data_IF_845110338704
#
_entry.id   IF_845110338704
#
_cell.length_a   1.000
_cell.length_b   1.000
_cell.length_c   1.000
_cell.angle_alpha   90.00
_cell.angle_beta   90.00
_cell.angle_gamma   90.00
#
_symmetry.space_group_name_H-M   'P 1'
#
loop_
_entity.id
_entity.type
_entity.pdbx_description
1 polymer ?
#
# COMPACT_ATOMS: atom_id res chain seq x y z
N UNK A 1 -28.97 -6.94 7.80
CA UNK A 1 -29.42 -5.70 8.28
C UNK A 1 -28.36 -5.21 7.36
N UNK A 2 -29.08 -4.64 6.18
CA UNK A 2 -28.44 -3.72 5.44
C UNK A 2 -27.37 -2.30 5.74
N UNK A 3 -26.36 -2.71 6.24
CA UNK A 3 -25.30 -2.24 6.71
C UNK A 3 -25.28 -0.46 5.68
N UNK A 4 -26.06 0.72 6.31
CA UNK A 4 -25.50 2.25 5.65
C UNK A 4 -23.97 1.87 5.17
N UNK A 5 -23.80 1.61 3.43
CA UNK A 5 -22.66 1.78 2.87
C UNK A 5 -22.42 2.98 3.17
N UNK A 6 -21.55 3.43 4.22
CA UNK A 6 -20.92 4.42 4.32
C UNK A 6 -19.80 4.95 3.25
N UNK A 7 -20.62 6.15 2.28
CA UNK A 7 -19.63 6.08 0.28
C UNK A 7 -17.84 6.60 1.26
N UNK A 8 -17.30 5.44 0.92
CA UNK A 8 -15.52 5.72 1.36
C UNK A 8 -15.60 6.97 -0.12
N UNK A 9 -14.47 8.24 0.69
CA UNK A 9 -14.25 9.04 -0.09
C UNK A 9 -12.62 8.81 -0.45
N UNK A 10 -12.13 8.45 -1.27
CA UNK A 10 -10.70 8.06 -1.96
C UNK A 10 -9.98 9.28 -2.35
N UNK A 11 -8.74 9.57 -1.73
CA UNK A 11 -8.43 10.71 -2.26
C UNK A 11 -7.76 10.38 -4.01
N UNK A 12 -7.58 9.72 -4.41
CA UNK A 12 -7.47 9.26 -5.92
C UNK A 12 -8.45 7.98 -6.53
N UNK A 13 -9.00 7.66 -7.12
CA UNK A 13 -9.35 6.58 -8.01
C UNK A 13 -9.68 7.16 -9.62
N UNK A 14 -9.24 5.80 -10.69
CA UNK A 14 -8.83 6.24 -12.14
C UNK A 14 -10.33 6.21 -12.31
N UNK A 15 -10.75 6.58 -13.46
CA UNK A 15 -11.80 6.69 -14.16
C UNK A 15 -12.08 4.85 -14.29
N UNK A 16 -13.01 4.13 -14.04
CA UNK A 16 -13.31 2.75 -14.47
C UNK A 16 -12.88 1.81 -13.48
N UNK A 17 -12.20 2.55 -12.49
CA UNK A 17 -11.26 1.67 -11.44
C UNK A 17 -12.25 0.88 -10.61
N UNK A 18 -11.99 0.03 -10.23
CA UNK A 18 -12.81 -0.37 -8.65
C UNK A 18 -11.77 -0.88 -7.58
N UNK A 19 -12.06 -0.25 -6.50
CA UNK A 19 -11.46 -0.89 -4.72
C UNK A 19 -12.98 -1.76 -4.28
N UNK A 20 -12.31 -3.19 -4.35
CA UNK A 20 -13.31 -4.13 -3.78
C UNK A 20 -12.94 -4.54 -2.21
N UNK A 21 -13.55 -5.31 -1.12
CA UNK A 21 -13.48 -5.70 -0.04
C UNK A 21 -13.30 -6.68 0.27
N UNK A 22 -12.42 -7.34 1.21
CA UNK A 22 -12.01 -8.77 1.38
C UNK A 22 -12.34 -9.10 2.48
N UNK A 23 -12.48 -9.81 3.32
CA UNK A 23 -12.44 -10.11 4.69
C UNK A 23 -11.13 -10.66 5.24
N UNK A 24 -10.83 -10.27 6.78
CA UNK A 24 -9.38 -10.97 6.93
C UNK A 24 -8.84 -11.76 6.42
N UNK A 25 -10.08 -13.08 6.56
CA UNK A 25 -9.42 -14.36 6.23
C UNK A 25 -9.39 -14.94 5.17
N UNK A 26 -9.49 -13.85 3.96
CA UNK A 26 -9.16 -14.43 2.82
C UNK A 26 -7.20 -14.81 2.62
N UNK A 27 -7.08 -15.99 1.76
CA UNK A 27 -5.71 -16.20 1.22
C UNK A 27 -4.87 -15.22 0.86
N UNK A 28 -5.44 -14.84 -0.09
CA UNK A 28 -4.72 -13.82 -0.46
C UNK A 28 -4.49 -11.95 0.23
N UNK A 29 -5.39 -11.94 1.46
CA UNK A 29 -5.07 -10.69 2.31
C UNK A 29 -4.44 -11.39 3.25
N UNK A 30 -4.50 -12.48 3.60
CA UNK A 30 -3.57 -13.19 4.50
C UNK A 30 -1.82 -13.15 4.20
N UNK A 31 -1.78 -13.65 2.71
CA UNK A 31 -0.95 -13.77 2.21
C UNK A 31 0.12 -11.93 1.93
N UNK A 32 -0.80 -10.96 1.61
CA UNK A 32 -0.63 -10.02 1.80
C UNK A 32 0.09 -9.31 3.02
N UNK A 33 -0.70 -9.73 4.04
CA UNK A 33 -0.62 -9.49 5.58
C UNK A 33 1.00 -10.17 5.95
N UNK A 34 0.97 -11.24 5.42
CA UNK A 34 2.71 -12.16 5.79
C UNK A 34 3.83 -11.47 5.17
N UNK A 35 3.32 -10.59 3.59
CA UNK A 35 4.35 -10.22 2.66
C UNK A 35 4.83 -8.88 3.70
N UNK A 36 3.81 -8.10 3.93
CA UNK A 36 4.17 -6.74 4.98
C UNK A 36 4.55 -6.94 6.12
N UNK A 37 5.00 -8.05 7.01
CA UNK A 37 5.83 -8.48 7.90
C UNK A 37 7.30 -8.19 7.33
N UNK A 38 7.51 -8.17 6.14
CA UNK A 38 9.11 -8.04 5.80
C UNK A 38 9.59 -6.55 5.82
N UNK A 39 8.32 -5.56 5.39
CA UNK A 39 8.81 -4.16 4.99
C UNK A 39 9.70 -4.09 6.34
N UNK A 40 10.76 -2.81 5.95
CA UNK A 40 11.02 -2.16 6.92
C UNK A 40 10.64 -0.87 7.69
N UNK A 41 9.89 -0.81 6.70
CA UNK A 41 8.97 0.67 6.99
C UNK A 41 7.96 0.46 8.25
N UNK A 42 8.29 1.44 9.38
CA UNK A 42 7.55 0.90 10.77
C UNK A 42 6.36 1.79 11.21
N UNK A 43 5.78 2.95 10.61
CA UNK A 43 4.89 3.37 10.48
C UNK A 43 3.77 2.90 9.58
N UNK A 44 3.67 2.46 8.80
CA UNK A 44 2.49 2.14 7.96
C UNK A 44 3.01 1.19 7.24
N UNK A 45 3.95 -0.43 7.78
CA UNK A 45 3.87 -2.15 6.77
C UNK A 45 2.76 -2.30 5.94
N UNK A 46 3.32 -1.77 4.92
CA UNK A 46 2.55 -2.49 3.54
C UNK A 46 3.05 -3.50 2.84
N UNK A 47 1.98 -4.53 2.37
CA UNK A 47 2.15 -5.71 1.71
C UNK A 47 1.39 -5.29 0.64
N UNK A 48 1.70 -6.10 -0.65
CA UNK A 48 0.88 -6.25 -1.80
C UNK A 48 1.58 -7.77 -2.35
N UNK A 49 0.39 -8.21 -2.64
CA UNK A 49 0.04 -9.63 -3.52
C UNK A 49 -0.59 -9.54 -4.82
N UNK A 50 -0.05 -9.84 -6.17
CA UNK A 50 -0.72 -10.16 -7.23
C UNK A 50 -1.00 -11.60 -7.76
N UNK A 51 -1.91 -11.76 -8.15
CA UNK A 51 -2.74 -13.21 -8.16
C UNK A 51 -3.25 -13.34 -9.71
N UNK A 52 -2.47 -14.18 -10.13
CA UNK A 52 -3.40 -14.85 -11.58
C UNK A 52 -3.82 -16.18 -11.66
N UNK A 53 -5.12 -16.68 -12.00
CA UNK A 53 -5.49 -17.73 -11.73
C UNK A 53 -5.34 -18.69 -10.37
N UNK A 54 -5.53 -17.96 -9.48
CA UNK A 54 -5.87 -18.21 -8.08
C UNK A 54 -4.32 -18.70 -8.13
N UNK A 55 -3.29 -18.57 -8.39
CA UNK A 55 -1.81 -17.92 -7.87
C UNK A 55 -1.25 -16.72 -7.96
N UNK A 56 -0.57 -16.81 -6.43
CA UNK A 56 0.62 -15.88 -6.68
C UNK A 56 1.34 -15.25 -7.42
N UNK A 57 1.24 -14.59 -8.58
CA UNK A 57 2.57 -14.16 -9.65
C UNK A 57 3.23 -13.25 -9.52
N UNK A 58 3.06 -12.39 -8.19
CA UNK A 58 4.11 -11.25 -8.04
C UNK A 58 3.86 -11.00 -6.28
N UNK A 59 5.00 -10.43 -5.39
CA UNK A 59 4.83 -9.98 -4.29
C UNK A 59 5.49 -9.44 -3.99
N UNK A 60 5.45 -8.35 -2.97
CA UNK A 60 6.29 -6.86 -2.23
C UNK A 60 5.89 -6.29 -1.03
N UNK A 61 6.66 -5.98 -0.19
CA UNK A 61 6.54 -4.53 0.87
C UNK A 61 7.10 -3.52 0.27
N UNK A 62 6.52 -2.58 1.10
CA UNK A 62 6.82 -1.04 1.31
C UNK A 62 8.40 -1.27 1.63
N UNK A 63 9.37 -0.36 1.45
CA UNK A 63 10.60 -0.12 1.70
C UNK A 63 10.61 1.03 2.47
N UNK A 64 11.16 1.23 3.76
CA UNK A 64 11.75 2.98 3.83
C UNK A 64 13.49 3.11 3.58
N UNK A 65 13.64 4.22 2.32
CA UNK A 65 14.90 4.47 2.68
C UNK A 65 16.32 5.02 3.72
N UNK A 66 16.07 4.75 4.43
CA UNK A 66 16.24 4.91 5.29
C UNK A 66 16.66 4.15 6.78
N UNK A 67 17.44 3.07 6.87
CA UNK A 67 17.61 2.03 7.89
C UNK A 67 17.80 1.80 9.16
N UNK A 68 18.70 3.29 9.31
CA UNK A 68 19.16 3.51 10.85
C UNK A 68 17.92 4.31 11.82
N UNK A 69 17.99 4.05 13.01
CA UNK A 69 16.90 4.38 13.09
C UNK A 69 16.88 5.87 13.95
N UNK A 70 18.23 6.51 14.18
CA UNK A 70 18.74 7.49 14.78
C UNK A 70 18.24 8.81 13.43
N UNK A 71 18.84 8.27 11.99
CA UNK A 71 18.26 9.11 10.84
C UNK A 71 16.81 9.39 10.90
N UNK A 72 15.91 8.37 10.85
CA UNK A 72 14.41 8.14 10.53
C UNK A 72 14.31 9.20 11.68
N UNK A 73 14.41 9.37 12.89
CA UNK A 73 13.78 9.93 14.18
C UNK A 73 13.77 11.40 13.68
N UNK A 74 15.60 11.48 13.16
CA UNK A 74 16.10 13.13 12.88
C UNK A 74 15.24 13.69 11.65
N UNK A 75 14.81 12.60 10.57
CA UNK A 75 13.93 12.79 9.72
C UNK A 75 12.64 13.49 9.72
N UNK A 76 11.68 12.32 10.78
CA UNK A 76 10.64 12.63 11.37
C UNK A 76 10.26 14.36 11.54
N UNK A 77 11.68 14.85 12.29
CA UNK A 77 10.94 15.93 12.81
C UNK A 77 11.77 16.96 11.59
N UNK A 78 12.80 16.80 10.88
CA UNK A 78 13.52 17.64 9.99
C UNK A 78 12.92 17.54 8.49
N UNK A 79 11.99 16.36 8.28
CA UNK A 79 11.48 16.21 6.90
C UNK A 79 11.08 17.59 6.14
N UNK A 80 12.07 18.10 4.94
CA UNK A 80 11.70 19.61 4.67
C UNK A 80 10.22 19.54 3.69
N UNK A 81 9.52 18.37 3.67
CA UNK A 81 8.34 17.91 3.02
C UNK A 81 6.94 18.29 3.98
N UNK A 82 7.48 18.19 5.21
CA UNK A 82 6.51 18.31 6.72
C UNK A 82 6.63 19.96 6.62
N UNK A 83 7.95 20.34 6.90
CA UNK A 83 8.08 21.53 7.17
C UNK A 83 7.70 22.63 6.01
N UNK A 84 7.75 22.32 4.74
CA UNK A 84 6.72 22.83 3.77
C UNK A 84 5.31 22.74 3.18
N UNK A 85 4.86 21.73 4.70
CA UNK A 85 3.55 20.86 4.56
C UNK A 85 2.85 20.51 3.14
N UNK A 86 4.25 20.23 2.41
CA UNK A 86 3.64 19.12 1.37
C UNK A 86 3.07 17.88 1.20
N UNK A 87 2.05 18.07 -0.16
CA UNK A 87 1.08 16.57 0.26
C UNK A 87 1.94 15.10 0.24
N UNK A 88 1.58 14.22 0.39
CA UNK A 88 1.64 13.28 0.38
C UNK A 88 1.86 12.80 -1.28
N UNK A 89 3.00 12.04 -2.03
CA UNK A 89 3.20 11.82 -3.15
C UNK A 89 3.65 12.69 -3.97
N UNK A 90 4.09 14.14 -3.29
CA UNK A 90 4.52 14.87 -3.97
C UNK A 90 5.49 15.58 -3.98
N UNK A 91 6.36 16.26 -4.58
CA UNK A 91 8.03 16.76 -4.38
C UNK A 91 8.88 15.45 -4.06
N UNK A 92 9.06 14.54 -3.95
CA UNK A 92 9.81 13.56 -3.31
C UNK A 92 11.00 13.62 -3.35
N UNK A 93 11.54 14.68 -4.42
CA UNK A 93 12.80 14.91 -5.02
C UNK A 93 13.76 16.02 -4.19
N UNK A 94 12.63 16.51 -3.19
CA UNK A 94 12.87 17.26 -1.76
C UNK A 94 13.70 17.10 -1.09
N UNK A 95 13.44 15.51 -0.47
CA UNK A 95 14.16 14.86 1.02
C UNK A 95 14.10 13.37 0.37
N UNK A 96 15.11 13.06 -0.23
CA UNK A 96 16.26 11.84 -0.23
C UNK A 96 15.42 11.14 1.27
N UNK A 97 15.38 11.27 2.38
CA UNK A 97 14.77 10.46 3.57
C UNK A 97 13.36 10.13 3.53
N UNK A 98 12.97 10.81 2.26
CA UNK A 98 11.00 10.05 1.84
C UNK A 98 11.64 9.03 1.37
N UNK A 99 10.60 7.63 1.80
CA UNK A 99 9.82 6.93 0.46
C UNK A 99 9.47 7.30 -0.84
N UNK A 100 10.40 7.04 -1.91
CA UNK A 100 10.11 7.45 -3.30
C UNK A 100 8.83 5.95 -3.25
N UNK A 101 8.41 6.73 -5.02
CA UNK A 101 6.99 6.26 -5.29
C UNK A 101 7.80 4.53 -6.08
N UNK A 102 8.81 4.38 -5.83
CA UNK A 102 9.86 3.13 -6.01
C UNK A 102 9.67 2.15 -5.33
N UNK A 103 9.53 2.79 -4.02
CA UNK A 103 9.84 2.22 -2.39
C UNK A 103 8.39 1.70 -2.32
N UNK A 104 7.61 2.03 -2.43
CA UNK A 104 5.78 1.48 -2.83
C UNK A 104 5.53 -0.24 -2.71
N UNK A 105 5.06 -0.88 -2.46
CA UNK A 105 5.02 -2.12 -2.60
C UNK A 105 3.82 -2.54 -3.25
N UNK A 106 3.20 -1.28 -4.18
CA UNK A 106 2.68 -1.73 -5.38
C UNK A 106 3.50 -1.78 -6.59
N UNK A 107 4.22 -0.18 -6.45
CA UNK A 107 5.13 -0.16 -7.74
C UNK A 107 6.64 -1.56 -7.65
N UNK A 108 7.10 -2.16 -6.88
CA UNK A 108 7.56 -3.03 -6.83
C UNK A 108 7.21 -4.73 -7.24
N UNK A 109 5.82 -4.64 -6.36
CA UNK A 109 5.44 -6.17 -6.95
C UNK A 109 4.92 -6.23 -8.52
N UNK A 110 4.71 -4.77 -9.33
CA UNK A 110 4.59 -4.35 -10.25
C UNK A 110 5.96 -4.85 -11.55
N UNK A 111 6.90 -3.66 -11.10
CA UNK A 111 7.92 -3.71 -11.43
C UNK A 111 8.69 -5.30 -11.62
N UNK A 112 8.36 -6.20 -10.54
CA UNK A 112 8.88 -7.35 -10.55
C UNK A 112 8.01 -8.75 -11.61
N UNK A 113 7.27 -8.38 -11.46
CA UNK A 113 6.30 -8.82 -12.40
C UNK A 113 6.68 -8.65 -13.72
N UNK A 114 7.05 -7.20 -14.25
CA UNK A 114 7.17 -6.91 -15.96
C UNK A 114 8.83 -7.23 -16.00
N UNK A 115 9.62 -7.47 -15.21
CA UNK A 115 11.08 -8.04 -15.15
C UNK A 115 10.41 -9.51 -15.31
N UNK A 116 9.83 -10.20 -14.78
CA UNK A 116 9.71 -12.04 -15.25
C UNK A 116 8.81 -12.00 -16.49
N UNK A 117 8.61 -10.39 -17.14
CA UNK A 117 7.96 -11.02 -18.60
C UNK A 117 6.58 -11.09 -18.20
N UNK A 118 5.77 -11.51 -17.16
CA UNK A 118 4.56 -11.94 -16.92
C UNK A 118 3.63 -10.82 -17.06
N UNK A 119 2.80 -10.72 -18.29
CA UNK A 119 2.19 -9.63 -18.64
C UNK A 119 0.90 -9.83 -18.91
N UNK A 120 0.85 -11.21 -19.14
CA UNK A 120 -0.53 -11.74 -19.86
C UNK A 120 -1.88 -11.86 -18.70
N UNK A 121 -2.68 -10.86 -18.18
CA UNK A 121 -3.80 -11.26 -17.29
C UNK A 121 -4.84 -11.92 -17.55
N UNK A 122 -5.72 -11.70 -17.17
CA UNK A 122 -6.35 -10.62 -15.87
C UNK A 122 -5.68 -10.95 -14.71
N UNK A 123 -5.22 -9.78 -13.98
CA UNK A 123 -4.57 -10.01 -12.91
C UNK A 123 -5.62 -9.39 -11.44
N UNK A 124 -5.49 -9.89 -10.14
CA UNK A 124 -6.25 -9.93 -9.16
C UNK A 124 -4.87 -8.76 -8.25
N UNK A 125 -5.04 -7.54 -7.67
CA UNK A 125 -4.12 -7.33 -6.73
C UNK A 125 -4.84 -7.18 -4.99
N UNK A 126 -4.27 -7.84 -4.14
CA UNK A 126 -4.74 -7.67 -2.59
C UNK A 126 -3.48 -6.51 -1.63
N UNK A 127 -3.82 -5.96 -0.95
CA UNK A 127 -3.08 -5.13 -0.89
C UNK A 127 -3.56 -4.45 0.86
N UNK A 128 -2.55 -5.02 2.05
CA UNK A 128 -2.34 -4.62 3.40
C UNK A 128 -1.75 -3.63 3.63
N UNK A 129 -2.20 -2.97 4.90
CA UNK A 129 -1.34 -2.50 5.63
C UNK A 129 -2.01 -0.68 5.09
N UNK A 130 -2.63 -0.60 3.98
CA UNK A 130 -3.28 0.84 3.49
C UNK A 130 -4.73 0.63 3.11
N UNK A 131 -5.14 1.68 2.72
CA UNK A 131 -7.19 1.78 3.07
C UNK A 131 -7.33 2.35 1.28
N UNK A 132 -5.88 2.86 0.39
CA UNK A 132 -6.17 3.02 -0.77
C UNK A 132 -4.76 3.37 -1.39
N UNK A 133 -4.89 3.34 -2.58
CA UNK A 133 -3.92 3.51 -3.45
C UNK A 133 -3.34 5.32 -4.17
N UNK A 134 -2.07 5.52 -3.72
CA UNK A 134 -1.88 6.74 -4.58
C UNK A 134 -2.19 6.81 -5.99
N UNK A 135 -1.95 7.59 -6.74
CA UNK A 135 -1.78 7.86 -8.07
C UNK A 135 -0.67 7.58 -8.73
N UNK A 136 0.24 7.86 -8.04
CA UNK A 136 1.79 6.87 -8.81
C UNK A 136 1.42 5.66 -8.65
N UNK A 137 0.94 4.81 -8.08
CA UNK A 137 0.77 3.56 -7.40
C UNK A 137 -0.28 2.67 -8.46
N UNK A 138 -1.55 3.55 -9.03
CA UNK A 138 -2.16 3.71 -9.74
C UNK A 138 -1.81 3.55 -11.45
N UNK A 139 -0.93 4.91 -11.80
CA UNK A 139 -0.45 4.88 -13.11
C UNK A 139 0.42 3.45 -13.31
N UNK A 140 1.10 2.98 -11.68
CA UNK A 140 2.54 1.72 -12.09
C UNK A 140 0.88 0.16 -12.76
N UNK A 141 0.14 0.26 -11.42
CA UNK A 141 -0.64 -0.74 -11.44
C UNK A 141 -1.58 -1.03 -13.23
N UNK A 142 -1.81 -0.01 -14.00
CA UNK A 142 -2.53 0.29 -15.53
C UNK A 142 -1.14 -0.20 -16.42
N UNK A 143 -0.05 -0.25 -16.19
CA UNK A 143 0.69 -0.65 -17.16
C UNK A 143 0.25 -2.40 -17.03
N UNK A 144 -0.66 -2.89 -16.16
CA UNK A 144 -0.95 -4.38 -16.63
C UNK A 144 -2.25 -4.35 -16.67
N UNK A 145 -3.10 -5.19 -17.17
CA UNK A 145 -4.21 -6.05 -17.20
C UNK A 145 -5.37 -6.44 -15.70
N UNK A 146 -4.75 -5.53 -14.96
CA UNK A 146 -5.34 -5.43 -13.32
C UNK A 146 -6.43 -5.58 -13.62
N UNK A 147 -6.95 -6.12 -13.10
CA UNK A 147 -8.71 -5.66 -13.53
C UNK A 147 -9.64 -5.15 -11.61
N UNK A 148 -8.77 -5.63 -10.72
CA UNK A 148 -9.62 -5.75 -9.28
C UNK A 148 -8.68 -4.95 -8.11
N UNK A 149 -8.26 -4.52 -7.66
CA UNK A 149 -7.48 -3.97 -6.35
C UNK A 149 -8.86 -4.22 -4.94
N UNK A 150 -8.32 -5.21 -4.13
CA UNK A 150 -8.60 -5.53 -2.97
C UNK A 150 -8.24 -4.93 -1.64
N UNK A 151 -9.06 -4.37 -1.03
CA UNK A 151 -8.73 -3.97 0.13
C UNK A 151 -9.23 -4.79 1.25
N UNK A 152 -8.49 -4.49 2.89
CA UNK A 152 -8.98 -5.46 3.50
C UNK A 152 -10.32 -4.71 4.45
N UNK A 153 -11.62 -5.49 4.53
CA UNK A 153 -12.48 -4.91 4.95
C UNK A 153 -12.36 -3.92 6.63
N UNK A 154 -13.16 -2.08 6.35
CA UNK A 154 -12.70 -1.73 7.45
C UNK A 154 -11.19 -0.89 7.24
N UNK A 155 -10.54 -1.09 5.95
CA UNK A 155 -8.93 -0.50 5.66
C UNK A 155 -8.73 0.94 6.53
N UNK A 156 -9.58 1.66 5.73
CA UNK A 156 -10.63 2.97 6.04
C UNK A 156 -10.15 3.48 7.67
N UNK A 157 -10.53 2.50 8.51
CA UNK A 157 -10.39 2.67 10.07
C UNK A 157 -9.14 2.14 10.18
N UNK A 158 -8.49 0.84 10.00
CA UNK A 158 -7.24 -0.03 10.27
C UNK A 158 -6.29 0.70 10.02
N UNK A 159 -6.41 1.48 9.00
CA UNK A 159 -4.86 1.43 7.95
C UNK A 159 -5.24 3.10 7.76
N UNK A 160 -5.98 4.20 8.22
CA UNK A 160 -6.11 5.62 7.91
C UNK A 160 -5.48 6.35 9.28
N UNK A 161 -4.02 6.52 9.15
CA UNK A 161 -3.48 7.23 10.26
C UNK A 161 -4.20 8.59 11.05
N UNK A 162 -5.20 9.14 10.14
CA UNK A 162 -6.57 10.07 11.22
C UNK A 162 -7.03 9.49 11.96
N UNK A 163 -7.67 8.19 12.00
CA UNK A 163 -8.45 7.62 12.24
C UNK A 163 -8.39 6.67 13.78
N UNK A 164 -8.80 7.39 14.84
CA UNK A 164 -8.23 6.65 15.82
C UNK A 164 -8.06 5.73 16.70
N UNK A 165 -8.98 5.23 15.87
CA UNK A 165 -9.38 3.04 16.00
C UNK A 165 -7.89 2.80 14.87
N UNK A 166 -6.94 3.57 14.27
CA UNK A 166 -6.09 2.83 13.25
C UNK A 166 -5.38 1.86 14.25
N UNK A 167 -4.96 0.48 13.45
CA UNK A 167 -3.93 -0.25 14.09
C UNK A 167 -2.03 0.04 13.65
N UNK A 168 -1.77 0.61 12.09
CA UNK A 168 -0.65 1.26 11.84
C UNK A 168 0.43 1.86 12.67
N UNK A 169 1.28 1.76 12.98
CA UNK A 169 2.37 2.56 13.95
C UNK A 169 1.90 2.32 15.10
N UNK A 170 1.58 1.58 15.73
CA UNK A 170 1.37 1.23 17.52
C UNK A 170 1.30 -0.16 17.53
N UNK A 171 2.12 -0.74 17.11
CA UNK A 171 2.35 -2.62 17.52
C UNK A 171 1.03 -3.52 16.71
N UNK A 172 -0.21 -2.93 16.39
CA UNK A 172 -1.28 -3.26 16.90
C UNK A 172 -1.94 -4.13 15.60
N UNK A 173 -0.99 -3.67 14.22
CA UNK A 173 -1.28 -4.22 13.09
C UNK A 173 -0.99 -5.38 12.47
N UNK A 174 -0.22 -6.18 13.47
CA UNK A 174 -0.11 -7.81 12.93
C UNK A 174 -0.72 -8.64 14.01
N UNK A 175 -1.00 -8.25 15.08
CA UNK A 175 -1.76 -8.76 16.30
C UNK A 175 -0.76 -10.37 16.36
N UNK A 176 -0.23 -10.26 17.51
CA UNK A 176 0.92 -11.59 17.72
C UNK A 176 -0.36 -11.70 19.04
#
# INVERSE_FOLDING_TARGET
>A
MESDKKQIKYPYLPEGQKILYVPKDNKFMLRAKEVAHGSNEQQQPTGVVVVHNDKVVSEDSNINPLSNRRLIDLHQKYCIRHILKIPSGDKYWLCPGCAKKEDHAEHRAIKKLLKNKTTNGPFDLYLWGHWWCCDVCWDSMMKLPIRNVYLLENSEILFNLKNPRHIVGNGRQFDR
#
